data_IF_031635013857
#
_entry.id   IF_031635013857
#
_cell.length_a   1.000
_cell.length_b   1.000
_cell.length_c   1.000
_cell.angle_alpha   90.00
_cell.angle_beta   90.00
_cell.angle_gamma   90.00
#
_symmetry.space_group_name_H-M   'P 1'
#
loop_
_entity.id
_entity.type
_entity.pdbx_description
1 polymer ?
#
# COMPACT_ATOMS: atom_id res chain seq x y z
N UNK A 1 1.23 4.52 -18.48
CA UNK A 1 2.06 4.62 -17.11
C UNK A 1 2.07 5.88 -17.61
N UNK A 2 1.96 6.39 -16.64
CA UNK A 2 3.06 8.25 -16.48
C UNK A 2 4.09 8.24 -16.36
N UNK A 3 4.84 9.20 -17.01
CA UNK A 3 6.38 9.70 -16.50
C UNK A 3 7.05 9.48 -15.39
N UNK A 4 5.87 9.49 -14.18
CA UNK A 4 6.59 9.70 -13.04
C UNK A 4 6.40 8.69 -12.76
N UNK A 5 5.52 7.27 -13.05
CA UNK A 5 6.04 6.06 -12.47
C UNK A 5 7.56 5.43 -12.90
N UNK A 6 7.87 6.04 -14.24
CA UNK A 6 9.63 5.49 -14.16
C UNK A 6 10.49 6.01 -13.25
N UNK A 7 9.86 7.54 -12.87
CA UNK A 7 11.01 7.55 -11.81
C UNK A 7 11.54 6.87 -10.75
N UNK A 8 10.82 6.09 -9.77
CA UNK A 8 11.15 4.66 -9.33
C UNK A 8 12.23 3.91 -9.09
N UNK A 9 12.72 4.10 -10.58
CA UNK A 9 14.00 2.96 -10.71
C UNK A 9 15.06 2.97 -10.25
N UNK A 10 15.65 2.23 -10.97
CA UNK A 10 17.33 1.91 -10.16
C UNK A 10 17.79 1.71 -8.62
N UNK A 11 18.43 2.64 -8.35
CA UNK A 11 18.98 3.24 -7.05
C UNK A 11 17.64 3.73 -6.42
N UNK A 12 16.86 4.75 -6.61
CA UNK A 12 15.74 5.05 -5.74
C UNK A 12 14.81 4.76 -4.96
N UNK A 13 14.66 3.24 -5.24
CA UNK A 13 14.16 2.55 -3.97
C UNK A 13 14.71 2.20 -2.71
N UNK A 14 16.39 2.30 -2.57
CA UNK A 14 17.08 1.86 -1.95
C UNK A 14 17.21 3.34 -1.15
N UNK A 15 17.14 4.54 -1.62
CA UNK A 15 17.12 6.26 -1.08
C UNK A 15 16.02 6.05 -0.39
N UNK A 16 14.78 5.49 -1.13
CA UNK A 16 13.85 6.04 -0.37
C UNK A 16 13.85 5.44 1.09
N UNK A 17 14.02 4.23 0.76
CA UNK A 17 14.02 3.31 2.38
C UNK A 17 15.07 3.55 3.73
N UNK A 18 16.49 3.86 2.66
CA UNK A 18 17.29 3.94 3.82
C UNK A 18 16.84 5.53 4.32
N UNK A 19 16.46 6.88 3.89
CA UNK A 19 16.39 7.87 4.29
C UNK A 19 15.06 8.63 4.29
N UNK A 20 13.60 8.03 3.38
CA UNK A 20 12.73 9.24 3.76
C UNK A 20 11.65 8.01 4.35
N UNK A 21 12.06 6.59 4.52
CA UNK A 21 11.07 5.93 5.06
C UNK A 21 11.13 6.37 6.77
N UNK A 22 12.61 5.94 7.67
CA UNK A 22 12.57 6.97 8.65
C UNK A 22 12.12 8.09 9.38
N UNK A 23 12.49 8.81 7.73
CA UNK A 23 12.20 10.42 8.30
C UNK A 23 10.75 10.97 8.10
N UNK A 24 10.16 10.20 7.18
CA UNK A 24 8.38 11.18 6.66
C UNK A 24 7.42 9.88 7.08
N UNK A 25 8.00 8.81 7.22
CA UNK A 25 6.79 7.65 6.76
C UNK A 25 6.04 6.63 7.86
N UNK A 26 7.56 6.28 8.82
CA UNK A 26 7.42 5.30 9.56
C UNK A 26 5.85 5.38 10.79
N UNK A 27 6.07 6.22 10.51
CA UNK A 27 5.02 6.88 11.93
C UNK A 27 3.98 7.13 11.65
N UNK A 28 3.05 7.23 10.21
CA UNK A 28 2.35 7.37 9.55
C UNK A 28 1.83 5.90 9.44
N UNK A 29 3.24 5.06 9.01
CA UNK A 29 2.41 3.67 8.71
C UNK A 29 2.27 2.86 10.01
N UNK A 30 2.78 2.65 11.17
CA UNK A 30 2.31 2.48 12.52
C UNK A 30 1.11 3.34 12.58
N UNK A 31 0.20 4.28 12.22
CA UNK A 31 -1.04 4.78 12.87
C UNK A 31 -2.03 3.92 11.71
N UNK A 32 -1.38 3.70 10.13
CA UNK A 32 -2.60 3.14 9.48
C UNK A 32 -2.33 1.40 9.81
N UNK A 33 -1.26 0.82 9.86
CA UNK A 33 -1.11 -0.40 10.66
C UNK A 33 -2.00 -0.59 11.83
N UNK A 34 -2.09 0.38 12.89
CA UNK A 34 -3.24 0.23 13.97
C UNK A 34 -4.64 0.77 13.57
N UNK A 35 -5.02 1.33 12.95
CA UNK A 35 -6.45 1.74 12.22
C UNK A 35 -6.68 0.02 11.58
N UNK A 36 -5.88 -0.51 10.88
CA UNK A 36 -6.12 -1.53 10.33
C UNK A 36 -6.28 -2.74 11.21
N UNK A 37 -5.64 -2.76 12.30
CA UNK A 37 -5.91 -3.86 13.26
C UNK A 37 -7.04 -3.83 14.07
N UNK A 38 -7.39 -2.74 14.22
CA UNK A 38 -8.85 -2.29 14.79
C UNK A 38 -10.04 -2.70 14.29
N UNK A 39 -9.62 -2.74 12.88
CA UNK A 39 -11.12 -3.62 11.96
C UNK A 39 -11.00 -5.23 11.80
N UNK A 40 -10.00 -5.68 12.31
CA UNK A 40 -10.14 -7.34 12.56
C UNK A 40 -10.17 -7.92 11.43
N UNK A 41 -9.69 -7.26 10.08
CA UNK A 41 -9.92 -7.98 8.92
C UNK A 41 -9.55 -9.43 8.54
N UNK A 42 -10.00 -10.04 7.44
CA UNK A 42 -9.21 -11.36 7.27
C UNK A 42 -8.70 -11.09 6.18
N UNK A 43 -8.82 -10.74 5.36
CA UNK A 43 -8.40 -10.44 3.92
C UNK A 43 -7.84 -8.57 3.62
N UNK A 44 -5.93 -8.28 3.94
CA UNK A 44 -5.98 -7.02 3.61
C UNK A 44 -5.36 -7.05 1.98
N UNK A 45 -5.29 -5.93 1.26
CA UNK A 45 -4.88 -5.30 -0.07
C UNK A 45 -4.25 -3.59 0.99
N UNK A 46 -3.05 -4.09 0.36
CA UNK A 46 -1.96 -2.45 0.19
C UNK A 46 -1.95 -2.03 -1.21
N UNK A 47 -2.09 -0.87 -1.69
CA UNK A 47 -1.87 -0.22 -2.66
C UNK A 47 -0.82 0.55 -2.68
N UNK A 48 0.20 0.72 -3.81
CA UNK A 48 1.60 1.52 -3.67
C UNK A 48 2.38 1.19 -2.87
N UNK A 49 2.46 0.11 -2.29
CA UNK A 49 3.43 -0.20 -1.03
C UNK A 49 4.75 0.46 -0.90
N UNK A 50 5.17 0.67 -2.18
CA UNK A 50 6.62 1.27 -2.01
C UNK A 50 7.64 0.18 -1.72
N UNK A 51 8.46 0.41 -1.37
CA UNK A 51 9.71 -0.49 0.03
C UNK A 51 8.90 -1.22 0.91
N UNK A 52 7.45 -1.17 1.35
CA UNK A 52 6.99 -2.08 2.08
C UNK A 52 6.95 -1.47 3.36
N UNK A 53 7.25 -0.06 4.01
CA UNK A 53 6.85 0.05 5.35
C UNK A 53 5.65 0.29 5.59
N UNK A 54 4.45 0.45 5.18
CA UNK A 54 3.27 -0.44 5.81
C UNK A 54 2.76 -1.70 5.90
N UNK A 55 3.16 -2.60 4.18
CA UNK A 55 3.13 -3.96 4.42
C UNK A 55 4.13 -4.24 6.01
N UNK A 56 5.52 -3.83 5.95
CA UNK A 56 5.91 -4.64 7.65
C UNK A 56 5.40 -3.85 8.74
N UNK A 57 4.57 -2.58 9.18
CA UNK A 57 3.70 -2.74 10.04
C UNK A 57 2.40 -3.62 10.10
N UNK A 58 1.42 -3.45 8.96
CA UNK A 58 0.79 -4.49 8.73
C UNK A 58 1.20 -6.00 9.38
N UNK A 59 2.21 -6.73 9.02
CA UNK A 59 2.83 -7.98 9.43
C UNK A 59 2.96 -8.06 10.70
N UNK A 60 3.43 -6.83 11.19
CA UNK A 60 4.00 -6.98 12.83
C UNK A 60 2.52 -6.80 13.67
N UNK A 61 1.58 -6.31 13.29
CA UNK A 61 0.69 -5.82 14.44
C UNK A 61 -0.84 -6.76 14.19
N UNK A 62 -0.97 -7.13 12.63
CA UNK A 62 -2.00 -8.03 12.63
C UNK A 62 -1.88 -9.45 12.97
N UNK A 63 -2.83 -10.45 13.06
CA UNK A 63 -3.00 -12.04 13.05
C UNK A 63 -2.52 -12.47 12.33
N UNK A 64 -1.81 -12.92 12.46
CA UNK A 64 -0.95 -14.48 11.28
C UNK A 64 -1.68 -15.32 10.93
N UNK A 65 -3.25 -15.10 10.95
CA UNK A 65 -4.75 -15.61 10.30
C UNK A 65 -5.22 -14.48 9.22
N UNK A 66 -4.11 -13.41 9.12
CA UNK A 66 -5.38 -12.14 8.58
C UNK A 66 -4.11 -12.68 7.05
N UNK A 67 -4.42 -12.65 5.88
CA UNK A 67 -4.27 -12.44 4.89
C UNK A 67 -3.48 -10.85 4.08
N UNK A 68 -2.53 -10.58 3.81
CA UNK A 68 -2.23 -9.59 3.22
C UNK A 68 -1.20 -9.71 2.22
N UNK A 69 -1.95 -8.84 1.00
CA UNK A 69 -1.41 -8.78 -0.58
C UNK A 69 -0.90 -7.45 -0.59
N UNK A 70 0.10 -7.28 -0.86
CA UNK A 70 1.21 -5.66 -0.95
C UNK A 70 1.05 -5.57 -2.73
N UNK A 71 0.80 -4.69 -3.02
CA UNK A 71 0.87 -4.06 -3.98
C UNK A 71 1.68 -2.86 -4.69
N UNK A 72 2.15 -3.10 -5.63
CA UNK A 72 2.78 -1.60 -6.68
C UNK A 72 2.90 -1.80 -8.16
N UNK A 73 2.62 -0.20 -8.28
CA UNK A 73 2.99 -0.06 -9.97
C UNK A 73 4.67 -0.58 -10.28
N UNK A 74 5.41 -0.02 -9.73
CA UNK A 74 6.72 -0.35 -9.58
C UNK A 74 7.48 -1.82 -9.37
N UNK A 75 7.89 -2.69 -10.09
CA UNK A 75 8.74 -4.22 -9.81
C UNK A 75 9.65 -3.90 -8.99
N UNK A 76 10.52 -2.59 -9.21
CA UNK A 76 11.24 -2.29 -8.78
C UNK A 76 11.42 -2.14 -7.00
N UNK A 77 10.00 -1.53 -6.73
CA UNK A 77 9.55 -1.17 -5.32
C UNK A 77 9.31 -2.59 -4.44
N UNK A 78 8.56 -3.40 -5.15
CA UNK A 78 8.63 -4.69 -4.74
C UNK A 78 9.77 -5.44 -4.15
N UNK A 79 10.72 -5.54 -4.97
CA UNK A 79 11.99 -6.03 -5.11
C UNK A 79 12.87 -5.97 -3.96
N UNK A 80 13.02 -4.38 -3.88
CA UNK A 80 13.31 -3.46 -2.77
C UNK A 80 12.66 -4.20 -1.37
N UNK A 81 11.64 -4.35 -1.36
CA UNK A 81 10.03 -4.39 -0.24
C UNK A 81 10.84 -5.95 0.01
N UNK A 82 10.42 -7.08 -1.04
CA UNK A 82 10.78 -8.78 -0.42
C UNK A 82 12.43 -8.68 -0.05
N UNK A 83 12.96 -7.75 -0.71
CA UNK A 83 14.68 -8.30 -0.04
C UNK A 83 15.07 -7.66 1.46
N UNK A 84 14.13 -6.73 2.12
CA UNK A 84 13.98 -6.15 3.12
C UNK A 84 13.27 -7.06 4.07
N UNK A 85 11.89 -7.97 3.37
CA UNK A 85 11.41 -9.05 4.15
C UNK A 85 10.17 -8.37 5.21
N UNK A 86 9.46 -9.37 5.79
CA UNK A 86 8.42 -8.73 6.54
C UNK A 86 8.49 -9.82 7.91
N UNK A 87 7.49 -9.59 9.22
CA UNK A 87 7.83 -10.64 10.16
C UNK A 87 7.45 -12.06 9.72
N UNK A 88 6.05 -11.71 8.66
CA UNK A 88 5.66 -12.97 8.30
C UNK A 88 5.33 -13.00 6.63
N UNK A 89 4.97 -14.25 6.09
CA UNK A 89 4.55 -14.31 5.03
C UNK A 89 3.37 -12.83 4.32
N UNK A 90 3.81 -13.03 3.10
CA UNK A 90 2.64 -11.70 2.72
C UNK A 90 3.10 -12.21 0.90
N UNK A 91 1.92 -11.70 0.56
CA UNK A 91 1.94 -11.97 -1.24
C UNK A 91 2.34 -10.89 -1.34
N UNK A 92 3.26 -10.44 -2.86
CA UNK A 92 3.49 -9.53 -2.76
C UNK A 92 3.55 -9.42 -5.00
N UNK A 93 3.06 -8.66 -5.29
CA UNK A 93 2.77 -8.51 -6.57
C UNK A 93 2.64 -7.06 -6.96
N UNK A 94 3.29 -6.75 -8.33
CA UNK A 94 3.12 -5.69 -9.40
C UNK A 94 1.60 -5.46 -9.70
N UNK A 95 0.67 -4.42 -9.75
CA UNK A 95 -0.65 -4.27 -10.16
C UNK A 95 -0.91 -2.64 -10.22
N UNK A 96 -1.87 -2.40 -11.61
CA UNK A 96 -2.29 -1.17 -11.54
C UNK A 96 -3.19 -0.99 -10.61
N UNK A 97 -3.29 0.48 -10.17
CA UNK A 97 -4.58 0.93 -9.16
C UNK A 97 -5.64 1.09 -10.04
N UNK A 98 -5.37 1.13 -11.52
CA UNK A 98 -6.61 1.36 -12.46
C UNK A 98 -7.34 -0.10 -12.92
N UNK A 99 -6.79 -0.65 -12.59
CA UNK A 99 -7.32 -2.38 -12.96
C UNK A 99 -6.32 -2.98 -12.13
N UNK A 100 -7.11 -2.81 -10.76
CA UNK A 100 -6.50 -4.47 -9.86
C UNK A 100 -6.96 -5.53 -10.63
N UNK A 101 -5.84 -6.72 -10.23
CA UNK A 101 -6.37 -8.09 -10.51
C UNK A 101 -6.95 -8.85 -10.02
N UNK A 102 -7.67 -8.62 -9.24
CA UNK A 102 -8.58 -9.28 -7.85
C UNK A 102 -10.11 -9.27 -8.54
N UNK A 103 -10.52 -10.46 -8.04
CA UNK A 103 -11.94 -10.46 -8.13
C UNK A 103 -12.82 -9.17 -7.29
N UNK A 104 -14.26 -9.04 -7.36
CA UNK A 104 -15.01 -8.42 -6.36
C UNK A 104 -15.23 -8.79 -5.60
N UNK A 105 -15.33 -8.35 -4.61
CA UNK A 105 -15.23 -8.50 -3.00
C UNK A 105 -14.76 -9.22 -2.70
N UNK A 106 -13.28 -9.21 -2.67
CA UNK A 106 -12.08 -9.90 -2.33
C UNK A 106 -11.38 -9.41 -1.08
N UNK A 107 -11.58 -8.29 -0.75
CA UNK A 107 -11.11 -7.86 0.66
C UNK A 107 -11.93 -7.08 1.61
N UNK A 108 -11.58 -7.40 3.14
CA UNK A 108 -11.96 -6.31 4.18
C UNK A 108 -11.78 -5.09 3.71
N UNK A 109 -10.52 -4.83 3.79
CA UNK A 109 -9.73 -3.14 4.13
C UNK A 109 -8.61 -3.25 2.71
N UNK A 110 -8.64 -2.46 2.31
CA UNK A 110 -7.70 -1.57 1.41
C UNK A 110 -7.27 -0.51 1.99
N UNK A 111 -5.73 -0.80 1.89
CA UNK A 111 -4.62 0.05 2.66
C UNK A 111 -4.03 1.66 1.57
N UNK A 112 -3.54 2.51 1.72
CA UNK A 112 -2.71 3.07 0.52
C UNK A 112 -2.46 4.61 1.10
N UNK A 113 -0.75 4.35 1.60
CA UNK A 113 -0.10 5.51 2.13
C UNK A 113 -0.02 6.25 1.12
N UNK A 114 -0.16 7.65 1.04
CA UNK A 114 0.25 8.79 0.05
C UNK A 114 0.34 8.07 -1.48
N UNK A 115 -0.06 7.22 -1.62
CA UNK A 115 -0.95 6.75 -2.97
C UNK A 115 -1.81 7.46 -4.11
N UNK A 116 -2.45 7.55 -3.23
CA UNK A 116 -4.04 8.49 -3.97
C UNK A 116 -3.78 9.70 -4.68
N UNK A 117 -2.62 10.57 -4.41
CA UNK A 117 -2.20 11.44 -5.07
C UNK A 117 -1.48 11.21 -6.37
N UNK A 118 -0.99 10.37 -6.95
CA UNK A 118 -0.38 9.94 -7.71
C UNK A 118 -1.54 9.09 -8.62
N UNK A 119 -2.29 8.60 -8.66
CA UNK A 119 -2.91 7.59 -9.60
C UNK A 119 -4.01 9.12 -10.70
N UNK A 120 -3.34 8.49 -11.94
CA UNK A 120 -3.86 9.25 -13.26
C UNK A 120 -5.29 9.30 -13.23
N UNK A 121 -5.67 8.81 -12.99
CA UNK A 121 -7.49 9.00 -12.78
C UNK A 121 -7.94 8.19 -11.32
N UNK A 122 -8.16 9.69 -10.39
CA UNK A 122 -8.37 8.63 -9.03
C UNK A 122 -9.97 8.49 -9.13
N UNK A 123 -10.93 8.49 -9.94
CA UNK A 123 -11.87 7.86 -9.56
C UNK A 123 -12.56 6.79 -10.02
N UNK A 124 -11.14 6.15 -11.49
CA UNK A 124 -10.88 5.14 -11.76
C UNK A 124 -10.44 3.74 -10.90
N UNK A 125 -9.63 4.31 -9.95
CA UNK A 125 -8.73 3.86 -9.15
C UNK A 125 -9.52 3.18 -8.18
N UNK A 126 -9.87 4.45 -7.47
CA UNK A 126 -11.39 4.18 -6.29
C UNK A 126 -12.47 3.27 -6.72
N UNK A 127 -12.81 3.32 -7.85
CA UNK A 127 -13.52 2.66 -8.38
C UNK A 127 -13.32 1.46 -8.22
N UNK A 128 -11.92 0.98 -8.63
CA UNK A 128 -11.81 -0.38 -8.55
C UNK A 128 -11.15 -1.48 -6.89
N UNK A 129 -10.84 -0.07 -6.29
CA UNK A 129 -10.77 -0.35 -4.55
C UNK A 129 -12.47 -0.46 -3.84
N UNK A 130 -13.08 0.13 -4.84
CA UNK A 130 -14.75 0.14 -4.15
C UNK A 130 -15.14 -1.57 -4.60
N UNK A 131 -14.79 -1.77 -5.71
CA UNK A 131 -15.28 -3.06 -6.50
C UNK A 131 -14.40 -4.16 -5.63
N UNK A 132 -13.29 -4.26 -5.04
CA UNK A 132 -12.20 -5.46 -4.90
C UNK A 132 -12.91 -5.27 -2.91
N UNK A 133 -13.56 -4.40 -2.32
CA UNK A 133 -14.17 -4.17 -1.28
C UNK A 133 -15.29 -5.13 -0.80
N UNK A 134 -15.04 -5.66 -0.52
CA UNK A 134 -16.64 -6.55 0.24
C UNK A 134 -17.31 -5.86 0.74
N UNK A 135 -18.98 -5.87 0.65
CA UNK A 135 -19.94 -5.13 1.18
C UNK A 135 -19.59 -4.33 2.76
N UNK A 136 -19.40 -3.55 3.06
CA UNK A 136 -19.30 -3.14 4.51
C UNK A 136 -17.00 -3.20 4.70
N UNK A 137 -16.84 -3.83 4.26
CA UNK A 137 -15.46 -3.05 3.70
C UNK A 137 -15.18 -1.23 3.99
N UNK A 138 -13.93 -1.51 4.18
CA UNK A 138 -13.42 -0.30 4.66
C UNK A 138 -11.64 0.18 3.71
N UNK A 139 -11.93 1.58 2.96
CA UNK A 139 -10.60 1.80 2.55
C UNK A 139 -9.85 2.83 3.92
N UNK A 140 -8.41 2.88 3.79
CA UNK A 140 -7.61 3.62 4.84
C UNK A 140 -6.61 4.37 4.02
N UNK A 141 -6.51 5.33 3.64
CA UNK A 141 -5.77 6.19 3.49
C UNK A 141 -5.37 7.36 3.77
N UNK A 142 -4.13 7.92 3.58
CA UNK A 142 -3.84 9.10 3.87
C UNK A 142 -3.20 9.99 3.16
N UNK A 143 -2.95 11.12 2.87
CA UNK A 143 -2.41 11.89 1.99
C UNK A 143 -2.04 13.78 3.08
N UNK A 144 -1.70 14.25 2.43
CA UNK A 144 -0.73 15.56 2.62
C UNK A 144 -2.13 16.59 2.86
N UNK A 145 -2.13 17.14 3.63
CA UNK A 145 -3.04 18.29 4.22
C UNK A 145 -2.04 19.40 2.77
N UNK A 146 -2.86 20.42 2.76
CA UNK A 146 -2.48 22.05 1.73
C UNK A 146 -1.82 22.26 2.70
N UNK A 147 -0.67 23.02 2.25
CA UNK A 147 0.02 23.70 2.75
C UNK A 147 -0.16 25.31 2.74
N UNK A 148 -1.14 25.70 3.66
CA UNK A 148 -1.36 27.20 3.84
C UNK A 148 0.11 28.37 3.63
N UNK A 149 0.47 28.59 3.04
CA UNK A 149 1.43 29.74 2.70
C UNK A 149 1.21 31.25 3.33
#
# INVERSE_FOLDING_TARGET
MSSNDKAFSGSIPKVYETFLVPLIFEEYAQDLARRTAGLAPRRVLEIATSTGVVTRALAAQLPATTEIVATDLNPAMIEQAQAIGTSRPVTWQPADAMQLPFPDASFDVVVIQFGVMFFPDKAKALGEVRRVLRPGGTVLFNVWDRIEV
#
